data_IF_081999206842
#
_entry.id   IF_081999206842
#
_cell.length_a   1.000
_cell.length_b   1.000
_cell.length_c   1.000
_cell.angle_alpha   90.00
_cell.angle_beta   90.00
_cell.angle_gamma   90.00
#
_symmetry.space_group_name_H-M   'P 1'
#
loop_
_entity.id
_entity.type
_entity.pdbx_description
1 polymer ?
#
# COMPACT_ATOMS: atom_id res chain seq x y z
N UNK A 1 -15.65 8.93 30.16
CA UNK A 1 -16.75 8.45 29.09
C UNK A 1 -16.88 9.63 28.04
N UNK A 2 -16.29 9.06 27.06
CA UNK A 2 -16.54 9.18 25.84
C UNK A 2 -17.69 9.76 25.67
N UNK A 3 -18.07 10.86 25.01
CA UNK A 3 -19.44 11.53 24.17
C UNK A 3 -19.58 10.64 23.21
N UNK A 4 -21.22 10.05 23.12
CA UNK A 4 -21.18 9.11 22.02
C UNK A 4 -21.31 9.86 20.92
N UNK A 5 -20.56 8.91 20.23
CA UNK A 5 -19.90 9.19 18.72
C UNK A 5 -21.58 9.67 17.99
N UNK A 6 -21.50 11.24 17.35
CA UNK A 6 -22.47 11.50 16.43
C UNK A 6 -22.33 10.33 15.10
N UNK A 7 -23.50 9.73 14.67
CA UNK A 7 -23.41 8.92 13.71
C UNK A 7 -23.34 9.92 12.67
N UNK A 8 -22.01 9.13 11.70
CA UNK A 8 -22.08 9.56 10.07
C UNK A 8 -23.41 9.78 9.35
N UNK A 9 -23.53 11.14 8.74
CA UNK A 9 -24.47 10.87 8.29
C UNK A 9 -24.76 10.78 6.77
N UNK A 10 -24.70 9.61 6.39
CA UNK A 10 -24.86 9.25 5.11
C UNK A 10 -25.84 9.78 4.12
N UNK A 11 -25.83 10.59 2.94
CA UNK A 11 -26.71 11.47 2.56
C UNK A 11 -27.71 9.92 1.28
N UNK A 12 -28.76 9.96 1.37
CA UNK A 12 -29.49 8.74 0.54
C UNK A 12 -29.05 7.37 0.89
N UNK A 13 -28.09 7.65 2.08
CA UNK A 13 -27.97 5.65 2.51
C UNK A 13 -27.21 5.00 1.69
N UNK A 14 -26.32 5.37 0.58
CA UNK A 14 -25.61 4.78 -0.21
C UNK A 14 -23.89 5.45 -0.17
N UNK A 15 -23.06 4.92 -0.79
CA UNK A 15 -21.86 5.75 -1.14
C UNK A 15 -21.28 6.66 -1.81
N UNK A 16 -22.21 7.27 -2.58
CA UNK A 16 -21.94 8.53 -3.78
C UNK A 16 -21.81 9.64 -2.90
N UNK A 17 -21.92 9.91 -1.96
CA UNK A 17 -21.89 10.63 -0.77
C UNK A 17 -21.13 10.43 0.47
N UNK A 18 -19.51 10.82 0.05
CA UNK A 18 -18.82 10.26 1.70
C UNK A 18 -18.85 11.29 2.78
N UNK A 19 -19.38 11.35 3.62
CA UNK A 19 -19.08 12.16 4.90
C UNK A 19 -18.51 12.74 5.01
N UNK A 20 -17.88 14.15 5.41
CA UNK A 20 -16.37 14.83 5.56
C UNK A 20 -16.16 14.43 7.21
N UNK A 21 -16.82 13.89 7.92
CA UNK A 21 -16.68 13.22 8.77
C UNK A 21 -15.79 12.06 9.12
N UNK A 22 -15.72 11.11 7.74
CA UNK A 22 -15.07 10.03 7.52
C UNK A 22 -13.92 9.80 7.45
N UNK A 23 -13.18 11.96 6.91
CA UNK A 23 -11.96 12.13 6.68
C UNK A 23 -11.05 12.81 8.03
N UNK A 24 -12.30 13.22 9.07
CA UNK A 24 -11.91 14.74 10.07
C UNK A 24 -12.36 13.82 11.16
N UNK A 25 -13.10 12.81 11.67
CA UNK A 25 -13.42 12.37 12.78
C UNK A 25 -12.35 11.58 13.80
N UNK A 26 -11.20 12.18 14.64
CA UNK A 26 -10.48 11.63 15.24
C UNK A 26 -10.98 10.26 15.95
N UNK A 27 -12.32 9.97 16.24
CA UNK A 27 -12.36 9.19 16.96
C UNK A 27 -12.61 7.61 16.10
N UNK A 28 -13.10 8.23 14.91
CA UNK A 28 -13.54 7.72 14.20
C UNK A 28 -12.24 6.87 13.09
N UNK A 29 -11.14 7.52 13.01
CA UNK A 29 -9.90 7.12 12.38
C UNK A 29 -9.34 5.95 13.51
N UNK A 30 -9.23 6.31 14.88
CA UNK A 30 -8.83 5.42 16.28
C UNK A 30 -9.49 4.18 15.87
N UNK A 31 -10.86 4.36 15.39
CA UNK A 31 -11.53 2.62 14.91
C UNK A 31 -11.11 2.35 14.07
N UNK A 32 -10.36 2.96 12.64
CA UNK A 32 -9.87 1.93 11.63
C UNK A 32 -8.60 1.56 11.90
N UNK A 33 -8.03 2.31 12.52
CA UNK A 33 -6.80 1.51 13.21
C UNK A 33 -7.08 0.11 13.98
N UNK A 34 -8.15 0.47 14.59
CA UNK A 34 -8.52 -0.53 15.59
C UNK A 34 -9.05 -1.80 14.59
N UNK A 35 -10.01 -1.78 13.77
CA UNK A 35 -10.76 -2.62 13.10
C UNK A 35 -10.05 -2.85 11.65
N UNK A 36 -9.38 -2.17 11.19
CA UNK A 36 -8.54 -1.99 9.64
C UNK A 36 -7.78 -2.36 9.35
N UNK A 37 -6.31 -2.02 10.36
CA UNK A 37 -5.01 -2.02 10.20
C UNK A 37 -4.18 -3.08 11.77
N UNK A 38 -5.33 -3.28 12.49
CA UNK A 38 -4.98 -4.28 13.39
C UNK A 38 -5.80 -4.82 13.14
N UNK A 39 -6.66 -5.32 13.13
CA UNK A 39 -8.03 -6.10 12.74
C UNK A 39 -7.74 -7.28 12.06
N UNK A 40 -9.15 -7.98 11.39
CA UNK A 40 -8.97 -8.85 9.87
C UNK A 40 -8.33 -8.54 9.09
N UNK A 41 -7.52 -7.73 8.60
CA UNK A 41 -7.18 -7.11 7.32
C UNK A 41 -5.76 -7.94 7.09
N UNK A 42 -5.30 -7.75 5.92
CA UNK A 42 -3.70 -7.99 5.43
C UNK A 42 -2.76 -6.88 5.01
N UNK A 43 -2.05 -6.20 5.79
CA UNK A 43 -0.99 -4.65 5.56
C UNK A 43 0.11 -5.34 5.09
N UNK A 44 0.30 -4.51 3.55
CA UNK A 44 1.43 -4.97 2.98
C UNK A 44 2.84 -4.28 4.01
N UNK A 45 3.94 -5.11 4.13
CA UNK A 45 4.90 -4.47 5.04
C UNK A 45 6.56 -4.29 3.92
N UNK A 46 6.54 -5.01 2.88
CA UNK A 46 7.69 -5.07 2.25
C UNK A 46 7.54 -5.68 1.25
N UNK A 47 8.97 -5.78 0.41
CA UNK A 47 9.33 -7.07 -0.44
C UNK A 47 10.44 -7.96 -0.34
N UNK A 48 10.29 -9.05 -0.21
CA UNK A 48 11.50 -9.95 0.31
C UNK A 48 12.58 -9.89 -0.25
N UNK A 49 12.79 -9.19 -1.48
CA UNK A 49 13.92 -8.82 -1.78
C UNK A 49 14.71 -7.35 -1.05
N UNK A 50 13.85 -7.09 -0.53
CA UNK A 50 14.74 -5.83 0.66
C UNK A 50 15.26 -6.17 2.06
N UNK A 51 14.90 -7.75 2.22
CA UNK A 51 16.06 -8.22 3.29
C UNK A 51 16.49 -9.60 2.68
N UNK A 52 17.57 -9.70 1.52
CA UNK A 52 17.70 -10.95 0.86
C UNK A 52 18.25 -12.53 1.76
N UNK A 53 19.59 -11.68 2.82
CA UNK A 53 19.96 -12.28 4.04
C UNK A 53 19.67 -12.93 4.73
N UNK A 54 19.70 -13.81 5.50
CA UNK A 54 19.46 -14.17 6.90
C UNK A 54 19.89 -13.03 7.96
N UNK A 55 19.00 -12.38 8.75
CA UNK A 55 19.82 -11.64 9.73
C UNK A 55 19.50 -9.86 9.01
N UNK A 56 19.14 -10.01 7.77
CA UNK A 56 18.66 -8.53 6.91
C UNK A 56 17.08 -8.18 7.73
N UNK A 57 16.96 -6.95 8.10
CA UNK A 57 15.81 -6.28 8.50
C UNK A 57 15.65 -5.30 8.24
N UNK A 58 13.95 -5.03 7.62
CA UNK A 58 13.82 -3.24 7.29
C UNK A 58 12.44 -3.18 8.27
N UNK A 59 12.67 -2.15 8.67
CA UNK A 59 11.26 -1.19 9.82
C UNK A 59 10.14 -1.44 8.95
N UNK A 60 9.22 -1.74 9.31
CA UNK A 60 8.07 -1.11 8.13
C UNK A 60 6.55 -0.84 9.25
N UNK A 61 5.41 -0.72 9.05
CA UNK A 61 4.64 -0.27 9.35
C UNK A 61 3.12 -1.00 8.80
N UNK A 62 2.31 -0.88 9.82
CA UNK A 62 1.17 -1.62 10.13
C UNK A 62 0.35 -0.72 10.95
N UNK A 63 -0.85 0.11 9.94
CA UNK A 63 -1.25 1.39 10.79
C UNK A 63 -0.19 2.50 11.18
N UNK A 64 -0.33 2.78 12.53
CA UNK A 64 0.50 3.66 13.50
C UNK A 64 1.37 2.43 14.11
N UNK A 65 1.58 1.65 14.10
CA UNK A 65 2.07 0.61 14.80
C UNK A 65 3.51 -0.19 13.79
N UNK A 66 4.69 0.80 14.09
CA UNK A 66 6.03 0.26 14.11
C UNK A 66 6.24 -1.16 14.03
N UNK A 67 6.84 -2.20 12.74
CA UNK A 67 7.12 -3.49 12.74
C UNK A 67 8.93 -3.22 12.03
N UNK A 68 9.32 -4.70 12.88
CA UNK A 68 10.52 -4.95 11.66
C UNK A 68 10.10 -6.16 11.22
N UNK A 69 10.27 -6.40 9.56
CA UNK A 69 10.11 -7.32 8.60
C UNK A 69 11.92 -7.83 8.35
N UNK A 70 11.73 -9.25 8.86
CA UNK A 70 13.07 -9.63 8.97
C UNK A 70 13.77 -11.50 8.33
N UNK A 71 14.61 -11.15 7.65
CA UNK A 71 15.00 -12.59 7.04
C UNK A 71 15.61 -13.40 8.50
N UNK A 72 14.45 -14.66 9.17
CA UNK A 72 15.16 -15.55 10.25
C UNK A 72 15.85 -16.76 8.94
N UNK A 73 16.30 -17.43 9.49
CA UNK A 73 16.73 -19.28 9.47
C UNK A 73 15.62 -20.16 9.38
N UNK A 74 15.31 -20.80 8.28
CA UNK A 74 14.31 -21.72 8.04
C UNK A 74 15.04 -23.24 8.76
N UNK A 75 14.40 -24.21 9.52
CA UNK A 75 14.84 -25.23 9.78
C UNK A 75 14.87 -25.78 8.31
N UNK A 76 15.57 -26.96 8.04
CA UNK A 76 15.61 -27.89 7.21
C UNK A 76 14.49 -28.47 6.56
N UNK A 77 14.12 -29.10 7.81
CA UNK A 77 12.25 -29.83 7.56
C UNK A 77 11.13 -28.71 7.26
N UNK A 78 11.60 -27.71 7.40
CA UNK A 78 10.67 -26.64 6.76
C UNK A 78 10.67 -25.54 5.58
N UNK A 79 11.57 -26.08 4.71
CA UNK A 79 12.24 -25.46 3.81
C UNK A 79 11.14 -25.42 2.49
N UNK A 80 10.60 -24.25 2.10
CA UNK A 80 9.73 -24.82 0.76
C UNK A 80 8.18 -24.36 1.16
N UNK A 81 8.07 -24.54 2.39
CA UNK A 81 6.84 -24.38 3.24
C UNK A 81 6.92 -22.84 4.27
N UNK A 82 7.67 -22.74 4.94
CA UNK A 82 8.34 -21.77 5.74
C UNK A 82 9.27 -20.43 4.18
N UNK A 83 8.36 -19.06 4.23
CA UNK A 83 9.32 -18.10 3.53
C UNK A 83 10.80 -17.58 4.25
N UNK A 84 10.88 -17.85 5.48
CA UNK A 84 11.70 -17.56 6.18
C UNK A 84 11.70 -15.99 6.66
N UNK A 85 10.63 -15.06 6.78
CA UNK A 85 10.27 -14.29 6.87
C UNK A 85 9.81 -13.88 8.13
N UNK A 86 9.50 -13.26 9.25
CA UNK A 86 9.00 -12.82 10.39
C UNK A 86 8.82 -11.29 10.56
N UNK A 87 7.75 -11.04 10.95
CA UNK A 87 7.38 -9.50 11.40
C UNK A 87 6.97 -9.40 12.58
N UNK A 88 7.45 -8.57 13.18
CA UNK A 88 7.61 -8.57 14.69
C UNK A 88 7.23 -7.12 15.41
N UNK A 89 6.39 -6.85 15.85
CA UNK A 89 6.00 -5.19 16.17
C UNK A 89 7.51 -4.44 17.29
N UNK A 90 8.06 -3.60 16.73
CA UNK A 90 9.44 -2.86 17.45
C UNK A 90 8.74 -2.61 18.79
N UNK A 91 8.58 -3.25 19.62
CA UNK A 91 8.49 -2.67 21.14
C UNK A 91 8.54 -3.46 22.06
N UNK A 92 9.86 -3.30 23.04
CA UNK A 92 9.78 -4.03 23.96
C UNK A 92 9.08 -4.65 24.69
N UNK A 93 8.66 -5.89 24.92
CA UNK A 93 8.07 -6.57 25.79
C UNK A 93 7.76 -5.97 27.49
N UNK A 94 9.15 -5.26 27.70
CA UNK A 94 9.34 -4.92 29.18
C UNK A 94 8.80 -3.36 29.44
N UNK A 95 9.12 -2.43 28.64
CA UNK A 95 8.70 -1.54 28.78
C UNK A 95 8.40 -0.37 27.42
N UNK A 96 7.70 -1.29 26.61
CA UNK A 96 7.43 -0.50 25.32
C UNK A 96 8.44 0.38 24.46
N UNK A 97 9.50 0.03 25.20
CA UNK A 97 10.73 0.92 24.17
C UNK A 97 10.58 0.34 22.99
N UNK A 98 11.60 0.84 21.31
CA UNK A 98 11.88 0.73 20.40
C UNK A 98 12.89 0.29 20.19
N UNK A 99 13.41 -0.73 20.09
CA UNK A 99 14.66 -1.30 19.50
C UNK A 99 15.36 -0.42 18.44
N UNK A 100 14.87 -0.44 17.33
CA UNK A 100 15.78 -0.35 16.00
C UNK A 100 14.98 1.17 15.67
N UNK A 101 15.62 2.31 15.85
CA UNK A 101 15.43 3.95 16.07
C UNK A 101 16.27 4.55 14.96
N UNK A 102 15.43 4.50 13.32
CA UNK A 102 16.05 5.08 12.44
C UNK A 102 16.29 6.54 12.48
N UNK A 103 16.64 7.21 11.87
CA UNK A 103 16.89 8.82 12.05
C UNK A 103 15.74 9.14 10.69
N UNK A 104 15.08 8.01 9.85
CA UNK A 104 14.37 7.91 8.99
C UNK A 104 13.34 6.45 8.78
N UNK A 105 12.24 5.92 8.80
CA UNK A 105 11.92 5.20 7.92
C UNK A 105 12.41 4.46 6.82
N UNK A 106 12.09 3.03 6.94
CA UNK A 106 13.01 2.33 5.56
C UNK A 106 14.22 2.17 5.48
N UNK A 107 15.19 1.96 7.08
CA UNK A 107 16.21 1.81 7.58
C UNK A 107 16.14 0.19 7.01
N UNK A 108 17.17 -0.40 6.42
CA UNK A 108 17.59 -2.16 6.68
C UNK A 108 18.81 -1.83 7.17
N UNK A 109 18.69 -3.40 7.77
CA UNK A 109 20.05 -3.45 8.80
C UNK A 109 20.48 -5.13 8.78
N UNK A 110 21.67 -5.61 9.66
CA UNK A 110 21.60 -7.13 9.53
C UNK A 110 21.90 -6.94 10.79
N UNK A 111 20.71 -8.60 11.69
CA UNK A 111 21.23 -8.80 13.05
C UNK A 111 21.16 -10.15 13.50
N UNK A 112 21.34 -10.63 14.43
CA UNK A 112 21.74 -11.62 14.82
C UNK A 112 20.23 -11.70 16.00
N UNK A 113 20.43 -10.83 16.50
CA UNK A 113 19.15 -10.54 17.46
C UNK A 113 18.31 -9.23 17.63
N UNK A 114 17.20 -9.26 18.32
CA UNK A 114 17.16 -7.68 18.78
C UNK A 114 17.40 -7.42 20.26
N UNK A 115 18.01 -6.37 20.69
CA UNK A 115 18.34 -5.91 22.22
C UNK A 115 18.12 -4.91 22.50
N UNK A 116 17.10 -4.77 23.49
CA UNK A 116 16.42 -3.22 23.85
C UNK A 116 17.39 -2.36 24.61
N UNK A 117 17.97 -1.36 24.32
CA UNK A 117 19.18 -0.30 24.53
C UNK A 117 18.53 0.33 26.05
N UNK A 118 16.98 -0.23 26.45
CA UNK A 118 17.48 -0.10 28.14
C UNK A 118 17.47 -0.73 28.92
N UNK A 119 16.91 -1.88 29.13
CA UNK A 119 17.70 -3.29 29.94
C UNK A 119 18.37 -4.08 29.23
N UNK A 120 18.21 -4.25 28.25
CA UNK A 120 19.36 -5.22 27.11
C UNK A 120 18.42 -6.75 27.56
N UNK A 121 16.76 -6.64 27.15
CA UNK A 121 16.45 -7.56 26.97
C UNK A 121 16.45 -8.34 25.63
N UNK A 122 16.94 -9.37 25.51
CA UNK A 122 17.59 -10.13 24.14
C UNK A 122 16.45 -10.57 23.50
N UNK A 123 16.42 -10.61 22.18
CA UNK A 123 14.92 -11.38 21.70
C UNK A 123 15.80 -12.16 20.45
N UNK A 124 14.80 -12.45 20.07
CA UNK A 124 15.84 -13.71 18.09
C UNK A 124 14.73 -12.98 17.68
N UNK A 125 15.06 -13.13 16.40
CA UNK A 125 14.54 -13.03 15.28
C UNK A 125 13.38 -12.94 15.00
N UNK A 126 12.57 -14.22 15.31
CA UNK A 126 11.32 -14.54 15.20
C UNK A 126 10.23 -13.59 16.70
N UNK A 127 11.24 -12.94 17.35
CA UNK A 127 10.06 -12.73 18.59
C UNK A 127 10.70 -13.09 20.01
N UNK A 128 11.01 -14.34 19.85
CA UNK A 128 11.40 -14.68 21.23
C UNK A 128 12.26 -14.31 21.78
N UNK A 129 11.74 -14.20 23.26
CA UNK A 129 12.53 -13.61 24.34
C UNK A 129 13.85 -14.65 24.79
N UNK A 130 14.70 -14.57 24.47
CA UNK A 130 16.17 -15.16 24.43
C UNK A 130 16.87 -15.44 25.75
N UNK A 131 16.54 -13.80 26.62
CA UNK A 131 17.45 -13.63 27.63
C UNK A 131 17.26 -12.40 28.45
N UNK A 132 17.52 -12.30 29.60
CA UNK A 132 17.47 -10.93 30.07
C UNK A 132 18.56 -10.82 31.34
N UNK A 133 19.34 -9.49 31.29
CA UNK A 133 20.44 -9.51 32.83
C UNK A 133 19.45 -9.58 33.85
N UNK A 134 20.46 -10.15 34.60
CA UNK A 134 20.06 -10.33 36.35
C UNK A 134 19.00 -11.00 36.40
N UNK A 135 18.17 -12.02 35.69
CA UNK A 135 17.11 -13.05 35.63
C UNK A 135 17.28 -13.70 36.84
N UNK A 136 18.42 -14.20 37.44
CA UNK A 136 18.66 -15.05 38.56
C UNK A 136 19.15 -14.25 40.15
N UNK A 137 19.07 -13.21 39.43
CA UNK A 137 19.08 -11.76 40.54
C UNK A 137 20.77 -11.76 40.28
N UNK A 138 21.48 -11.04 41.81
CA UNK A 138 23.02 -10.78 41.41
C UNK A 138 23.09 -11.55 43.00
N UNK A 139 24.15 -12.42 43.08
CA UNK A 139 24.62 -12.68 44.21
C UNK A 139 26.06 -11.91 45.08
N UNK A 140 25.77 -11.94 45.58
CA UNK A 140 26.52 -11.19 47.12
C UNK A 140 26.55 -12.29 48.33
N UNK A 141 27.39 -12.50 48.23
CA UNK A 141 28.19 -14.14 49.35
C UNK A 141 27.01 -14.69 49.62
N UNK A 142 26.33 -15.51 50.15
CA UNK A 142 25.62 -16.56 50.18
C UNK A 142 24.16 -16.49 49.68
N UNK A 143 23.99 -14.73 49.66
CA UNK A 143 22.73 -14.42 49.19
C UNK A 143 22.41 -14.33 47.71
N UNK A 144 21.27 -14.36 47.36
CA UNK A 144 20.86 -13.87 45.78
C UNK A 144 19.77 -12.56 46.11
N UNK A 145 20.59 -11.30 45.56
CA UNK A 145 19.73 -10.11 45.84
C UNK A 145 18.99 -10.05 44.57
N UNK A 146 17.26 -9.80 44.12
CA UNK A 146 16.72 -9.49 43.07
C UNK A 146 16.36 -10.58 42.47
N UNK A 147 16.20 -9.97 41.10
CA UNK A 147 16.02 -11.05 40.31
C UNK A 147 14.61 -11.70 39.40
N UNK A 148 14.20 -12.17 38.73
CA UNK A 148 12.59 -12.49 38.24
C UNK A 148 11.85 -13.16 39.10
N UNK A 149 11.06 -13.20 39.58
CA UNK A 149 9.96 -14.07 40.26
C UNK A 149 10.45 -15.93 39.47
N UNK A 150 9.96 -16.66 40.26
CA UNK A 150 10.83 -17.86 40.54
C UNK A 150 9.89 -18.50 39.15
N UNK A 151 8.52 -18.54 38.63
CA UNK A 151 7.72 -18.76 37.90
C UNK A 151 7.99 -17.90 36.37
N UNK A 152 9.15 -16.64 36.33
CA UNK A 152 8.82 -15.94 34.84
C UNK A 152 9.00 -16.86 33.91
N UNK A 153 8.07 -16.95 33.21
CA UNK A 153 8.30 -17.81 31.68
C UNK A 153 8.99 -17.10 30.70
N UNK A 154 10.16 -17.49 30.09
CA UNK A 154 10.68 -16.21 28.90
C UNK A 154 9.59 -16.54 27.50
N UNK A 155 9.07 -17.85 27.41
CA UNK A 155 7.96 -18.06 26.36
C UNK A 155 6.92 -17.25 25.94
N UNK A 156 6.37 -16.38 27.56
CA UNK A 156 5.05 -15.68 27.41
C UNK A 156 5.67 -13.97 27.52
N UNK A 157 6.36 -13.85 27.26
CA UNK A 157 7.35 -12.41 27.35
C UNK A 157 8.44 -11.97 25.81
N UNK A 158 7.62 -12.77 24.88
CA UNK A 158 8.59 -12.34 23.52
C UNK A 158 7.79 -10.74 23.28
N UNK A 159 7.99 -10.76 21.61
CA UNK A 159 7.73 -9.46 21.05
C UNK A 159 6.42 -10.09 20.37
N UNK A 160 5.18 -9.25 20.34
CA UNK A 160 4.10 -9.01 19.31
C UNK A 160 4.82 -9.90 17.84
N UNK A 161 3.98 -10.81 17.53
CA UNK A 161 4.58 -11.37 16.48
C UNK A 161 2.90 -11.53 15.44
N UNK A 162 3.46 -11.19 14.57
CA UNK A 162 2.22 -10.95 13.01
C UNK A 162 2.18 -12.24 12.83
N UNK A 163 0.66 -12.90 12.07
CA UNK A 163 1.22 -13.82 10.94
C UNK A 163 1.70 -13.02 9.88
N UNK A 164 2.50 -13.87 8.75
CA UNK A 164 3.02 -13.36 8.22
C UNK A 164 2.73 -14.24 6.69
N UNK A 165 2.02 -13.64 5.13
CA UNK A 165 2.09 -13.98 4.28
C UNK A 165 2.93 -13.69 3.11
N UNK A 166 3.64 -14.49 1.91
CA UNK A 166 4.18 -14.00 1.22
C UNK A 166 3.69 -14.31 -0.37
N UNK A 167 3.57 -13.23 -1.06
CA UNK A 167 2.82 -13.81 -2.56
C UNK A 167 3.67 -13.32 -3.46
N UNK A 168 4.45 -13.60 -4.30
CA UNK A 168 5.51 -13.42 -5.62
C UNK A 168 6.42 -12.20 -5.39
N UNK A 169 6.64 -12.57 -3.79
CA UNK A 169 7.73 -11.78 -3.27
C UNK A 169 7.07 -10.99 -2.52
N UNK A 170 5.95 -10.03 -2.21
CA UNK A 170 5.25 -9.34 -1.72
C UNK A 170 4.80 -9.70 -0.37
N UNK A 171 5.17 -9.36 0.44
CA UNK A 171 5.25 -9.43 2.09
C UNK A 171 4.24 -8.94 2.52
N UNK A 172 2.76 -9.58 2.64
CA UNK A 172 1.98 -8.86 3.73
C UNK A 172 2.06 -9.56 5.55
N UNK A 173 1.70 -8.89 6.35
CA UNK A 173 1.35 -9.19 7.71
C UNK A 173 0.11 -8.86 8.36
N UNK A 174 -0.32 -9.32 9.28
CA UNK A 174 -1.60 -8.93 9.82
C UNK A 174 -1.37 -9.17 11.91
N UNK A 175 -2.07 -8.37 12.63
CA UNK A 175 -1.81 -8.31 14.10
C UNK A 175 -3.32 -9.19 14.35
N UNK A 176 -3.83 -10.33 13.47
CA UNK A 176 -5.16 -10.78 13.79
C UNK A 176 -4.95 -12.24 13.27
N UNK A 177 -5.58 -13.32 13.77
CA UNK A 177 -5.69 -14.37 13.82
C UNK A 177 -6.90 -14.89 13.62
N UNK A 178 -7.64 -14.13 12.78
CA UNK A 178 -8.99 -14.37 12.35
C UNK A 178 -9.24 -13.73 10.62
N UNK A 179 -7.90 -12.85 10.37
CA UNK A 179 -8.12 -13.09 9.09
C UNK A 179 -7.83 -14.28 8.33
N UNK A 180 -8.56 -14.16 6.78
CA UNK A 180 -8.42 -15.43 6.01
C UNK A 180 -7.17 -15.31 5.48
N UNK A 181 -7.04 -16.62 4.46
CA UNK A 181 -6.35 -16.63 3.84
C UNK A 181 -5.50 -15.48 2.78
N UNK A 182 -4.45 -15.08 2.73
CA UNK A 182 -3.94 -13.78 1.93
C UNK A 182 -4.33 -14.19 0.37
N UNK A 183 -4.76 -15.64 -0.38
CA UNK A 183 -4.73 -15.39 -1.25
C UNK A 183 -6.43 -15.27 -1.70
N UNK A 184 -7.76 -15.91 -0.70
CA UNK A 184 -8.44 -15.86 -0.48
C UNK A 184 -8.95 -14.03 -0.04
N UNK A 185 -8.12 -13.43 0.77
CA UNK A 185 -8.28 -12.28 0.98
C UNK A 185 -8.19 -11.52 -0.20
N UNK A 186 -7.36 -11.40 -1.21
CA UNK A 186 -6.95 -10.94 -2.55
C UNK A 186 -7.92 -11.38 -3.69
N UNK A 187 -8.64 -12.39 -3.45
CA UNK A 187 -9.88 -13.23 -4.25
C UNK A 187 -9.33 -12.87 -5.46
N UNK A 188 -10.12 -13.85 -6.35
CA UNK A 188 -9.45 -14.43 -7.98
C UNK A 188 -9.59 -13.36 -9.00
N UNK A 189 -10.20 -12.49 -8.78
CA UNK A 189 -10.29 -11.12 -9.95
C UNK A 189 -9.14 -10.43 -9.72
N UNK A 190 -8.23 -10.57 -8.96
CA UNK A 190 -7.03 -9.55 -8.81
C UNK A 190 -5.73 -10.39 -9.62
N UNK A 191 -5.84 -11.32 -8.57
CA UNK A 191 -4.90 -12.78 -9.30
C UNK A 191 -4.03 -12.79 -10.36
N UNK A 192 -4.54 -12.53 -11.44
CA UNK A 192 -4.05 -12.89 -12.60
C UNK A 192 -3.56 -11.56 -12.82
N UNK A 193 -3.84 -10.32 -12.53
CA UNK A 193 -3.37 -8.97 -12.83
C UNK A 193 -1.67 -9.27 -12.02
N UNK A 194 -1.91 -9.51 -10.71
CA UNK A 194 -0.67 -9.91 -9.52
C UNK A 194 0.35 -10.50 -10.53
N UNK A 195 -0.17 -11.94 -11.14
CA UNK A 195 0.96 -12.93 -11.84
C UNK A 195 1.28 -12.35 -13.09
N UNK A 196 0.90 -10.94 -13.55
CA UNK A 196 1.24 -11.02 -14.70
C UNK A 196 2.43 -10.10 -14.24
N UNK A 197 2.52 -9.10 -13.10
CA UNK A 197 3.40 -8.44 -12.69
C UNK A 197 5.01 -9.19 -12.20
N UNK A 198 4.47 -10.02 -11.28
CA UNK A 198 5.11 -10.57 -10.68
C UNK A 198 5.69 -12.03 -10.91
N UNK A 199 5.10 -13.19 -11.41
CA UNK A 199 4.99 -14.44 -11.15
C UNK A 199 6.15 -14.71 -12.14
N UNK A 200 6.94 -15.86 -11.38
CA UNK A 200 8.10 -16.33 -12.12
C UNK A 200 8.91 -15.51 -12.51
N UNK A 201 9.02 -14.17 -11.93
CA UNK A 201 10.56 -13.34 -12.00
C UNK A 201 11.21 -12.76 -10.64
N UNK A 202 12.51 -13.15 -10.97
CA UNK A 202 13.51 -12.21 -9.49
C UNK A 202 13.34 -10.97 -9.67
N UNK A 203 12.78 -10.48 -8.63
CA UNK A 203 12.75 -8.89 -7.92
C UNK A 203 14.53 -8.07 -8.06
N UNK A 204 14.23 -7.14 -8.28
CA UNK A 204 15.75 -6.34 -7.91
C UNK A 204 15.21 -5.14 -7.48
N UNK A 205 15.81 -4.63 -6.45
CA UNK A 205 15.35 -3.48 -5.86
C UNK A 205 16.16 -2.40 -6.41
N UNK A 206 15.35 -0.90 -6.81
CA UNK A 206 16.08 0.03 -7.49
C UNK A 206 16.14 1.22 -6.52
N UNK A 207 15.23 1.47 -5.71
CA UNK A 207 15.24 2.63 -4.63
C UNK A 207 13.91 2.69 -4.19
N UNK A 208 13.96 4.04 -2.98
CA UNK A 208 12.79 4.20 -2.58
C UNK A 208 12.69 5.92 -2.87
N UNK A 209 11.16 6.38 -2.88
CA UNK A 209 10.63 7.74 -2.44
C UNK A 209 10.03 7.70 -1.62
N UNK A 210 9.67 8.84 -0.81
CA UNK A 210 8.76 9.12 0.17
C UNK A 210 7.96 10.83 0.21
N UNK A 211 6.95 10.52 0.09
CA UNK A 211 6.03 11.67 0.34
C UNK A 211 5.34 11.74 1.68
N UNK A 212 5.10 12.66 2.40
CA UNK A 212 3.90 13.26 3.25
C UNK A 212 3.17 13.89 2.94
N UNK A 213 1.97 13.35 2.74
CA UNK A 213 1.11 14.23 2.94
C UNK A 213 -0.19 14.33 3.55
N UNK A 214 -0.36 16.18 3.99
CA UNK A 214 -1.33 16.42 4.68
C UNK A 214 -2.44 15.73 4.23
N UNK A 215 -3.58 14.67 4.30
CA UNK A 215 -4.44 14.20 4.25
C UNK A 215 -4.85 13.17 4.63
N UNK A 216 -6.14 12.42 4.76
CA UNK A 216 -6.50 11.52 5.26
C UNK A 216 -5.78 10.40 4.30
N UNK A 217 -5.45 9.00 5.02
CA UNK A 217 -5.19 8.32 4.09
C UNK A 217 -6.34 7.55 3.25
N UNK A 218 -6.96 7.77 3.29
CA UNK A 218 -8.17 6.83 2.27
C UNK A 218 -8.27 8.00 0.84
N UNK A 219 -8.06 9.36 0.95
CA UNK A 219 -8.02 9.99 -0.35
C UNK A 219 -6.99 9.41 -0.85
N UNK A 220 -5.68 9.10 -0.55
CA UNK A 220 -4.76 8.19 -1.83
C UNK A 220 -5.50 7.15 -2.21
N UNK A 221 -6.32 6.04 -1.46
CA UNK A 221 -6.62 5.46 -2.11
C UNK A 221 -8.19 5.24 -3.08
N UNK A 222 -8.77 6.46 -2.70
CA UNK A 222 -9.70 7.28 -3.57
C UNK A 222 -8.71 7.55 -4.97
N UNK A 223 -7.97 8.51 -4.54
CA UNK A 223 -7.20 9.01 -5.79
C UNK A 223 -6.63 7.93 -6.63
N UNK A 224 -6.35 6.70 -6.41
CA UNK A 224 -6.00 5.51 -7.07
C UNK A 224 -7.10 5.05 -7.84
N UNK A 225 -8.14 4.88 -7.24
CA UNK A 225 -9.42 4.09 -7.82
C UNK A 225 -10.37 5.46 -8.89
N UNK A 226 -10.03 6.39 -8.42
CA UNK A 226 -10.33 7.18 -9.43
C UNK A 226 -10.04 7.57 -10.86
N UNK A 227 -10.53 6.63 -12.21
CA UNK A 227 -9.65 7.22 -13.54
C UNK A 227 -9.79 8.22 -13.84
N UNK A 228 -10.74 9.17 -13.84
CA UNK A 228 -11.72 10.38 -14.64
C UNK A 228 -10.44 11.67 -13.97
N UNK A 229 -9.93 11.42 -13.07
CA UNK A 229 -9.04 12.96 -12.68
C UNK A 229 -7.79 12.47 -13.56
N UNK A 230 -6.87 11.46 -14.03
CA UNK A 230 -5.58 11.59 -14.45
C UNK A 230 -5.80 12.48 -15.75
N UNK A 231 -6.60 12.78 -16.76
CA UNK A 231 -6.35 13.60 -17.78
C UNK A 231 -6.58 14.89 -17.24
N UNK A 232 -6.90 15.00 -16.20
CA UNK A 232 -7.41 16.44 -15.97
C UNK A 232 -6.84 17.23 -14.96
N UNK A 233 -6.48 16.33 -13.75
CA UNK A 233 -4.95 16.78 -13.01
C UNK A 233 -4.01 17.22 -13.87
N UNK A 234 -3.82 16.08 -14.61
CA UNK A 234 -2.14 15.96 -14.36
C UNK A 234 -2.29 16.43 -16.18
N UNK A 235 -2.51 17.43 -16.48
CA UNK A 235 -2.52 18.11 -18.16
C UNK A 235 -1.19 17.82 -18.94
N UNK A 236 0.24 17.73 -17.62
CA UNK A 236 1.37 17.40 -18.55
C UNK A 236 0.94 15.45 -19.25
N UNK A 237 0.21 14.48 -18.70
CA UNK A 237 -0.16 13.37 -19.17
C UNK A 237 -0.73 13.72 -20.70
N UNK A 238 -2.01 14.63 -20.76
CA UNK A 238 -2.26 15.19 -22.52
C UNK A 238 -1.37 15.97 -23.19
N UNK A 239 -0.76 16.62 -22.66
CA UNK A 239 0.11 17.81 -23.59
C UNK A 239 1.38 16.97 -23.87
N UNK A 240 1.90 15.95 -23.38
CA UNK A 240 2.92 14.71 -24.20
C UNK A 240 2.43 13.64 -24.71
N UNK A 241 1.02 13.49 -24.55
CA UNK A 241 0.38 12.17 -25.70
C UNK A 241 0.29 11.01 -24.79
N UNK A 242 1.00 11.07 -23.40
CA UNK A 242 0.74 9.73 -22.44
C UNK A 242 -0.70 9.56 -22.17
N UNK A 243 -1.62 10.30 -22.21
CA UNK A 243 -2.77 9.99 -21.50
C UNK A 243 -4.19 10.43 -22.58
N UNK A 244 -4.80 10.37 -23.19
CA UNK A 244 -6.40 10.57 -24.01
C UNK A 244 -7.60 10.00 -23.14
N UNK A 245 -8.76 10.62 -23.67
CA UNK A 245 -9.70 10.43 -23.03
C UNK A 245 -10.64 9.50 -23.71
N UNK A 246 -10.16 9.06 -25.28
CA UNK A 246 -10.87 8.05 -25.80
C UNK A 246 -9.68 6.60 -25.45
N UNK A 247 -8.65 6.36 -24.58
CA UNK A 247 -7.41 5.50 -23.93
C UNK A 247 -9.13 4.36 -23.74
N UNK A 248 -8.57 3.51 -23.72
CA UNK A 248 -9.73 1.96 -23.59
C UNK A 248 -8.89 1.63 -22.11
N UNK A 249 -9.79 1.65 -21.21
CA UNK A 249 -9.46 1.00 -19.79
C UNK A 249 -10.71 0.00 -19.49
N UNK A 250 -10.50 -0.21 -18.17
CA UNK A 250 -11.29 -1.24 -17.81
C UNK A 250 -10.65 -1.07 -16.30
N UNK A 251 -11.83 -1.20 -15.01
CA UNK A 251 -11.89 -1.22 -13.71
C UNK A 251 -12.40 -2.76 -13.34
N UNK A 252 -12.25 -2.98 -12.66
CA UNK A 252 -12.39 -4.41 -12.06
C UNK A 252 -12.32 -4.74 -10.54
N UNK A 253 -12.78 -5.26 -9.93
CA UNK A 253 -12.59 -4.80 -8.61
C UNK A 253 -13.38 -6.53 -7.81
N UNK A 254 -12.63 -6.58 -6.72
CA UNK A 254 -12.89 -8.14 -5.98
C UNK A 254 -14.49 -8.33 -5.81
N UNK A 255 -14.65 -9.59 -5.33
CA UNK A 255 -15.88 -9.41 -5.05
C UNK A 255 -17.21 -8.79 -3.84
N UNK A 256 -15.86 -8.26 -2.86
CA UNK A 256 -16.37 -7.31 -1.55
C UNK A 256 -15.84 -5.49 -2.22
N UNK A 257 -15.31 -5.31 -3.48
CA UNK A 257 -15.39 -3.75 -3.33
C UNK A 257 -14.41 -3.69 -2.96
N UNK A 258 -13.13 -4.34 -2.04
CA UNK A 258 -12.53 -3.27 -1.39
C UNK A 258 -10.95 -3.31 -1.93
N UNK A 259 -10.39 -4.57 -3.06
CA UNK A 259 -9.80 -4.28 -3.73
C UNK A 259 -10.28 -3.41 -5.28
N UNK A 260 -8.88 -3.24 -6.07
CA UNK A 260 -9.72 -3.26 -7.36
C UNK A 260 -8.31 -2.95 -8.23
N UNK A 261 -8.39 -3.36 -9.63
CA UNK A 261 -7.54 -3.18 -10.79
C UNK A 261 -8.03 -1.73 -11.83
N UNK A 262 -7.18 -1.32 -11.89
CA UNK A 262 -7.23 -0.11 -12.81
C UNK A 262 -6.47 -0.10 -13.94
N UNK A 263 -7.12 -0.99 -15.49
CA UNK A 263 -5.81 -0.68 -16.58
C UNK A 263 -6.35 0.21 -17.47
N UNK A 264 -5.16 0.42 -18.03
CA UNK A 264 -5.42 1.54 -19.15
C UNK A 264 -4.81 0.58 -20.47
N UNK A 265 -5.01 1.10 -21.69
CA UNK A 265 -4.48 0.51 -22.93
C UNK A 265 -3.69 1.71 -23.67
N UNK A 266 -2.38 2.26 -23.91
CA UNK A 266 -2.09 3.11 -25.16
C UNK A 266 -2.72 2.98 -26.18
N UNK A 267 -3.75 3.80 -27.26
CA UNK A 267 -3.86 3.57 -28.34
C UNK A 267 -2.90 3.80 -29.49
N UNK A 268 -3.21 2.84 -30.10
CA UNK A 268 -1.65 3.12 -31.65
C UNK A 268 -1.97 3.84 -32.57
N UNK A 269 -2.61 5.18 -32.19
CA UNK A 269 -2.42 6.03 -32.73
C UNK A 269 -4.04 6.30 -33.90
N UNK A 270 -4.50 7.79 -34.13
CA UNK A 270 -5.57 8.41 -35.09
C UNK A 270 -5.14 9.31 -34.23
N UNK A 271 -5.71 10.59 -35.04
CA UNK A 271 -6.31 12.31 -34.71
C UNK A 271 -7.29 12.08 -34.51
N UNK A 272 -8.06 12.14 -33.25
CA UNK A 272 -9.43 11.96 -32.90
C UNK A 272 -9.04 13.65 -32.12
N UNK A 273 -9.98 14.67 -32.79
CA UNK A 273 -10.42 16.02 -32.14
C UNK A 273 -10.50 15.64 -31.08
N UNK A 274 -11.58 14.63 -30.22
CA UNK A 274 -11.89 14.73 -28.90
C UNK A 274 -10.85 14.04 -28.06
N UNK A 275 -9.92 14.17 -27.77
CA UNK A 275 -8.42 13.76 -27.38
C UNK A 275 -9.06 14.25 -26.18
N UNK A 276 -8.69 15.77 -26.33
CA UNK A 276 -8.42 17.36 -25.43
C UNK A 276 -9.48 17.69 -24.98
N UNK A 277 -10.99 17.24 -25.53
CA UNK A 277 -12.20 17.63 -25.04
C UNK A 277 -12.08 17.82 -23.26
N UNK A 278 -12.31 18.77 -22.87
CA UNK A 278 -12.46 18.75 -21.58
C UNK A 278 -11.66 19.22 -21.22
N UNK A 279 -10.08 19.14 -21.58
CA UNK A 279 -8.67 20.02 -20.91
C UNK A 279 -8.79 20.64 -21.66
N UNK A 280 -8.87 22.31 -20.24
CA UNK A 280 -9.16 23.22 -20.97
C UNK A 280 -7.40 23.76 -20.63
N UNK A 281 -6.52 23.09 -20.23
CA UNK A 281 -5.42 23.41 -19.96
C UNK A 281 -4.20 22.89 -21.33
N UNK A 282 -4.80 22.74 -21.39
CA UNK A 282 -4.19 21.60 -22.38
C UNK A 282 -3.43 22.45 -23.91
N UNK A 283 -1.71 22.27 -24.05
CA UNK A 283 -1.33 23.47 -24.75
C UNK A 283 -0.35 22.57 -25.92
N UNK A 284 -1.15 22.83 -26.83
CA UNK A 284 -0.31 22.06 -28.47
C UNK A 284 0.92 22.37 -28.40
N UNK A 285 1.40 23.39 -28.44
CA UNK A 285 2.75 23.82 -28.39
C UNK A 285 4.17 23.53 -27.97
N UNK A 286 3.38 22.73 -26.69
CA UNK A 286 4.75 22.61 -25.75
C UNK A 286 5.16 20.96 -25.99
N UNK A 287 6.72 21.00 -25.95
CA UNK A 287 7.27 20.02 -26.27
C UNK A 287 8.54 19.65 -25.14
N UNK A 288 8.65 18.58 -25.00
CA UNK A 288 9.73 17.55 -24.09
C UNK A 288 11.10 17.81 -24.74
N UNK A 289 11.89 18.87 -23.72
CA UNK A 289 13.37 18.98 -23.97
C UNK A 289 14.26 17.73 -24.38
N UNK A 290 13.73 17.13 -23.05
CA UNK A 290 14.39 15.53 -23.10
C UNK A 290 13.27 14.08 -23.55
N UNK A 291 13.22 13.82 -24.93
CA UNK A 291 12.19 12.86 -25.28
C UNK A 291 12.79 11.43 -24.98
N UNK A 292 13.87 11.37 -24.15
CA UNK A 292 13.97 9.93 -23.61
C UNK A 292 13.44 9.63 -22.64
N UNK A 293 12.41 10.62 -21.36
CA UNK A 293 11.53 10.67 -20.58
C UNK A 293 10.53 9.64 -20.68
N UNK A 294 9.95 9.82 -21.96
CA UNK A 294 9.08 9.41 -22.75
C UNK A 294 9.44 7.93 -23.41
N UNK A 295 10.59 7.62 -23.26
CA UNK A 295 11.13 6.25 -24.10
C UNK A 295 10.12 5.26 -23.68
N UNK A 296 9.69 4.53 -24.25
CA UNK A 296 8.29 3.35 -23.71
C UNK A 296 8.85 2.19 -24.59
N UNK A 297 9.11 1.15 -23.89
CA UNK A 297 9.61 0.05 -24.77
C UNK A 297 8.74 -1.20 -24.69
N UNK A 298 7.95 -2.09 -25.05
CA UNK A 298 7.05 -2.99 -24.87
C UNK A 298 7.66 -4.13 -24.15
N UNK A 299 7.12 -4.93 -23.44
CA UNK A 299 7.75 -5.97 -22.41
C UNK A 299 6.89 -7.33 -23.06
N UNK A 300 7.45 -8.46 -23.24
CA UNK A 300 6.60 -9.41 -23.25
C UNK A 300 5.89 -9.81 -22.63
N UNK A 301 5.81 -9.40 -21.26
CA UNK A 301 5.06 -9.88 -20.26
C UNK A 301 3.88 -8.86 -20.22
N UNK A 302 3.88 -8.15 -21.05
CA UNK A 302 2.30 -6.78 -20.55
C UNK A 302 1.27 -7.66 -21.39
N UNK A 303 1.66 -8.39 -22.35
CA UNK A 303 0.56 -9.07 -22.92
C UNK A 303 0.19 -10.77 -22.08
N UNK A 304 -1.14 -10.94 -21.78
CA UNK A 304 -1.99 -12.08 -21.12
C UNK A 304 -3.24 -12.17 -22.12
N UNK A 305 -3.78 -13.58 -21.68
CA UNK A 305 -5.08 -13.96 -21.68
C UNK A 305 -5.41 -12.93 -21.24
N UNK A 306 -6.96 -12.57 -21.49
CA UNK A 306 -7.80 -11.57 -20.75
C UNK A 306 -8.41 -12.16 -19.69
N UNK A 307 -8.26 -12.01 -18.79
CA UNK A 307 -8.79 -12.38 -17.72
C UNK A 307 -11.04 -11.96 -17.85
N UNK A 308 -11.46 -11.49 -18.19
CA UNK A 308 -12.56 -11.03 -18.61
C UNK A 308 -13.14 -11.29 -19.91
N UNK A 309 -12.37 -11.60 -20.74
CA UNK A 309 -12.77 -11.82 -22.05
C UNK A 309 -12.14 -13.22 -22.61
N UNK A 310 -12.39 -14.43 -22.57
CA UNK A 310 -11.94 -15.53 -23.17
C UNK A 310 -11.62 -15.71 -24.82
N UNK A 311 -10.63 -16.15 -24.88
CA UNK A 311 -10.05 -16.22 -26.05
C UNK A 311 -9.82 -14.89 -26.73
N UNK A 312 -9.58 -13.82 -25.95
CA UNK A 312 -8.57 -12.62 -25.74
C UNK A 312 -7.51 -12.03 -25.48
N UNK A 313 -6.89 -11.58 -25.95
CA UNK A 313 -5.47 -11.25 -25.48
C UNK A 313 -5.68 -9.65 -24.79
N UNK A 314 -5.02 -9.23 -23.48
CA UNK A 314 -4.97 -7.75 -23.50
C UNK A 314 -3.58 -7.03 -22.81
N UNK A 315 -2.75 -6.12 -23.39
CA UNK A 315 -1.85 -5.63 -23.61
C UNK A 315 -1.51 -4.65 -22.32
N UNK A 316 -2.53 -4.40 -21.73
CA UNK A 316 -2.40 -2.88 -20.79
C UNK A 316 -0.63 -2.42 -20.41
N UNK A 317 -0.65 -0.66 -20.68
CA UNK A 317 0.57 0.49 -20.62
C UNK A 317 0.92 0.35 -19.31
N UNK A 318 -0.66 0.46 -18.43
CA UNK A 318 -1.17 1.11 -16.99
C UNK A 318 -1.68 -0.18 -16.67
N UNK A 319 -1.25 -0.48 -15.15
CA UNK A 319 -2.21 -1.10 -14.30
C UNK A 319 -1.71 -0.58 -12.79
N UNK A 320 -2.97 -0.06 -12.09
CA UNK A 320 -3.02 -0.11 -10.96
C UNK A 320 -3.66 -0.49 -10.45
N UNK A 321 -3.06 -1.49 -9.07
CA UNK A 321 -3.99 -2.48 -8.42
C UNK A 321 -3.73 -1.75 -6.76
N UNK A 322 -4.83 -1.81 -6.05
CA UNK A 322 -5.29 -0.97 -4.88
C UNK A 322 -5.26 -2.48 -3.83
N UNK A 323 -5.00 -2.53 -3.35
CA UNK A 323 -4.67 -3.71 -2.24
C UNK A 323 -5.36 -2.97 -0.93
N UNK A 324 -6.53 -3.21 -0.66
CA UNK A 324 -7.40 -2.22 1.11
C UNK A 324 -6.58 -3.17 2.14
N UNK A 325 -6.14 -2.10 3.34
CA UNK A 325 -5.85 -0.97 3.34
C UNK A 325 -4.97 -0.36 2.90
N UNK A 326 -3.91 -0.50 2.89
CA UNK A 326 -2.74 0.11 3.12
C UNK A 326 -1.32 -0.28 1.62
N UNK A 327 -1.87 -0.74 0.68
CA UNK A 327 -0.57 -0.40 -0.91
C UNK A 327 -1.65 -0.50 -1.85
N UNK A 328 -0.71 0.09 -2.87
CA UNK A 328 -1.03 0.10 -4.06
C UNK A 328 -0.12 -0.31 -5.41
N UNK A 329 -0.07 -1.07 -6.22
CA UNK A 329 1.22 -1.91 -6.87
C UNK A 329 1.13 -1.49 -8.13
N UNK A 330 1.90 -0.78 -8.86
CA UNK A 330 1.63 -0.09 -10.24
C UNK A 330 2.60 -0.36 -11.14
N UNK A 331 2.23 -0.63 -12.18
CA UNK A 331 3.19 -0.75 -13.60
C UNK A 331 2.55 0.56 -14.33
N UNK A 332 3.42 1.31 -14.40
CA UNK A 332 2.91 2.63 -15.50
C UNK A 332 4.20 2.71 -16.92
N UNK A 333 4.07 2.24 -18.07
CA UNK A 333 4.54 2.14 -18.75
C UNK A 333 5.75 0.99 -18.09
N UNK A 334 6.71 0.93 -18.51
CA UNK A 334 8.37 0.22 -17.75
C UNK A 334 8.27 0.92 -16.21
N UNK A 335 7.82 1.63 -15.47
CA UNK A 335 7.93 1.92 -14.09
C UNK A 335 6.65 0.68 -13.61
N UNK A 336 7.98 0.36 -12.62
CA UNK A 336 7.17 -0.61 -11.27
C UNK A 336 7.81 0.00 -9.81
N UNK A 337 6.76 0.33 -8.75
CA UNK A 337 6.90 -0.24 -8.45
C UNK A 337 5.60 -0.36 -6.99
N UNK A 338 5.64 -0.36 -5.36
CA UNK A 338 4.83 -0.64 -4.85
C UNK A 338 4.32 0.50 -4.06
N UNK A 339 3.59 1.06 -4.03
CA UNK A 339 3.58 2.59 -2.63
C UNK A 339 2.72 1.91 -1.50
N UNK A 340 3.36 1.70 -0.28
CA UNK A 340 2.65 1.66 1.25
C UNK A 340 1.96 2.85 1.74
N UNK A 341 0.72 3.08 2.25
CA UNK A 341 0.15 3.87 2.44
C UNK A 341 0.40 3.69 3.79
N UNK A 342 1.20 4.68 4.93
CA UNK A 342 1.20 4.55 6.21
C UNK A 342 0.18 5.51 6.65
N UNK A 343 -0.55 5.54 7.66
CA UNK A 343 -1.55 6.45 8.56
C UNK A 343 -0.72 7.20 9.28
N UNK A 344 -0.59 8.42 10.14
CA UNK A 344 -0.08 9.01 10.62
C UNK A 344 -0.80 10.40 11.83
N UNK A 345 -2.40 9.90 11.32
CA UNK A 345 -3.49 10.29 12.26
C UNK A 345 -4.49 10.93 10.90
N UNK A 346 -5.81 11.03 12.08
CA UNK A 346 -7.07 11.47 10.34
C UNK A 346 -6.49 12.33 9.74
N UNK A 347 -5.68 13.05 9.43
CA UNK A 347 -5.30 14.06 8.43
C UNK A 347 -4.17 14.00 8.19
N UNK A 348 -3.13 13.22 8.28
CA UNK A 348 -1.72 12.85 7.64
C UNK A 348 -1.32 11.26 7.06
N UNK A 349 -0.55 11.32 6.02
CA UNK A 349 0.09 9.92 6.24
C UNK A 349 1.16 10.09 5.46
N UNK A 350 1.77 8.98 5.17
CA UNK A 350 2.96 9.03 4.75
C UNK A 350 2.84 7.87 3.53
N UNK A 351 3.58 7.82 2.31
CA UNK A 351 3.59 7.68 0.72
C UNK A 351 4.55 7.17 0.70
N UNK A 352 4.96 5.63 0.76
CA UNK A 352 5.84 5.19 0.88
C UNK A 352 6.25 4.63 -0.26
N UNK A 353 7.07 4.22 -1.55
CA UNK A 353 7.72 4.37 -2.83
C UNK A 353 8.61 3.41 -2.63
N UNK A 354 8.89 2.30 -3.21
CA UNK A 354 9.41 0.75 -3.38
C UNK A 354 9.95 1.24 -4.92
N UNK A 355 10.75 1.13 -5.43
CA UNK A 355 11.14 1.33 -6.77
C UNK A 355 11.79 0.09 -7.12
N UNK A 356 10.94 -0.70 -7.91
CA UNK A 356 12.03 -1.98 -8.54
C UNK A 356 11.95 -2.48 -9.81
N UNK A 357 13.05 -3.69 -10.67
CA UNK A 357 12.88 -4.38 -11.74
C UNK A 357 12.90 -5.34 -11.35
N UNK A 358 13.48 -6.14 -12.43
CA UNK A 358 13.39 -7.46 -12.69
C UNK A 358 15.36 -7.65 -12.66
N UNK A 359 15.48 -9.11 -11.95
CA UNK A 359 17.12 -9.14 -11.80
C UNK A 359 17.77 -9.66 -13.47
N UNK A 360 16.79 -9.79 -13.84
CA UNK A 360 17.46 -9.78 -15.75
C UNK A 360 17.31 -8.50 -16.50
N UNK A 361 16.89 -7.40 -16.05
CA UNK A 361 17.05 -6.29 -16.78
C UNK A 361 17.98 -5.81 -17.17
N UNK A 362 17.96 -5.62 -18.32
CA UNK A 362 19.20 -4.99 -19.03
C UNK A 362 19.73 -3.59 -18.37
N UNK A 363 21.06 -3.21 -18.27
CA UNK A 363 21.37 -1.90 -17.66
C UNK A 363 20.44 -1.06 -18.52
N UNK A 364 19.98 -0.49 -19.79
CA UNK A 364 19.72 0.23 -20.40
C UNK A 364 17.82 0.15 -19.82
N UNK A 365 17.41 -0.95 -19.72
CA UNK A 365 15.89 -1.21 -19.08
C UNK A 365 16.34 -0.62 -17.54
N UNK A 366 16.76 -1.02 -16.59
CA UNK A 366 17.14 -0.48 -15.12
C UNK A 366 16.62 1.66 -15.75
N UNK A 367 17.94 2.25 -16.28
CA UNK A 367 17.80 3.34 -16.50
C UNK A 367 16.90 3.75 -16.86
N UNK A 368 16.09 2.92 -17.81
CA UNK A 368 14.55 3.63 -18.28
C UNK A 368 13.63 3.86 -17.26
N UNK A 369 14.02 2.62 -16.27
CA UNK A 369 12.52 2.41 -15.49
C UNK A 369 13.02 3.57 -14.06
N UNK A 370 14.15 4.01 -13.52
CA UNK A 370 14.83 4.82 -12.72
C UNK A 370 14.32 5.87 -13.25
N UNK A 371 14.09 6.61 -14.72
CA UNK A 371 13.70 8.08 -15.20
C UNK A 371 12.00 8.07 -15.22
N UNK A 372 12.01 7.23 -15.87
CA UNK A 372 10.75 6.87 -15.61
C UNK A 372 9.46 6.83 -14.25
N UNK A 373 10.11 6.35 -12.98
CA UNK A 373 10.15 6.28 -11.82
C UNK A 373 10.25 7.78 -11.06
N UNK A 374 11.31 8.69 -11.23
CA UNK A 374 11.52 9.93 -10.95
C UNK A 374 10.57 10.63 -11.79
N UNK A 375 9.77 10.35 -13.12
CA UNK A 375 8.88 11.15 -13.64
C UNK A 375 7.43 11.10 -13.32
N UNK A 376 7.34 9.66 -12.67
CA UNK A 376 5.80 9.52 -12.25
C UNK A 376 5.87 9.71 -10.78
N UNK A 377 6.88 9.58 -9.93
CA UNK A 377 6.83 9.87 -8.64
C UNK A 377 7.18 11.16 -8.03
N UNK A 378 7.11 11.15 -6.36
CA UNK A 378 6.87 12.47 -5.22
C UNK A 378 7.79 13.32 -6.40
N UNK A 379 9.11 13.20 -6.63
CA UNK A 379 10.15 14.40 -7.62
C UNK A 379 9.61 14.65 -9.10
N UNK A 380 8.77 14.28 -9.61
CA UNK A 380 7.51 14.45 -10.34
C UNK A 380 6.57 15.31 -10.93
N UNK A 381 6.15 14.74 -12.11
CA UNK A 381 5.21 15.93 -12.70
C UNK A 381 3.50 14.95 -12.16
N UNK A 382 3.51 14.02 -11.70
CA UNK A 382 2.25 12.88 -11.49
C UNK A 382 2.28 13.10 -10.05
N UNK A 383 3.06 12.38 -8.91
CA UNK A 383 2.58 12.20 -7.63
C UNK A 383 2.41 13.73 -6.81
N UNK A 384 3.45 14.42 -7.37
CA UNK A 384 3.37 16.14 -6.67
C UNK A 384 1.77 16.67 -6.19
N UNK A 385 1.41 17.02 -7.87
CA UNK A 385 -0.07 17.28 -7.99
C UNK A 385 -0.85 16.23 -7.47
N UNK A 386 -0.92 15.11 -7.35
CA UNK A 386 -2.37 14.34 -6.46
C UNK A 386 -1.75 14.66 -4.80
N UNK A 387 -0.84 14.78 -4.43
CA UNK A 387 -0.32 15.48 -2.78
C UNK A 387 -1.00 16.16 -2.91
N UNK A 388 -0.83 17.12 -3.63
CA UNK A 388 -1.22 18.79 -3.35
C UNK A 388 -3.10 18.92 -3.46
N UNK A 389 -3.47 18.21 -4.52
CA UNK A 389 -5.28 18.60 -4.24
C UNK A 389 -6.21 17.72 -3.27
N UNK A 390 -4.82 16.38 -2.84
CA UNK A 390 -5.50 15.52 -1.53
C UNK A 390 -4.87 16.58 -0.39
N UNK A 391 -4.39 17.77 0.14
CA UNK A 391 -4.12 18.66 0.73
C UNK A 391 -5.21 19.66 0.98
N UNK A 392 -5.46 19.92 -0.57
CA UNK A 392 -6.66 20.95 -0.75
C UNK A 392 -8.03 20.27 -0.24
N UNK A 393 -8.37 19.16 -0.72
CA UNK A 393 -9.22 18.03 -0.22
C UNK A 393 -9.65 18.01 0.84
N UNK A 394 -8.34 17.56 1.59
CA UNK A 394 -8.54 17.87 3.29
C UNK A 394 -9.10 18.71 4.37
N UNK A 395 -8.38 19.53 3.71
CA UNK A 395 -8.53 21.40 4.20
C UNK A 395 -9.62 21.58 3.87
N UNK A 396 -10.73 21.68 2.51
CA UNK A 396 -11.82 21.68 2.70
C UNK A 396 -12.52 21.13 3.28
N UNK A 397 -12.92 19.86 3.90
CA UNK A 397 -13.12 19.15 4.78
C UNK A 397 -13.56 19.51 6.02
N UNK A 398 -12.36 19.70 6.44
CA UNK A 398 -12.07 20.51 7.87
C UNK A 398 -13.03 22.11 7.66
N UNK A 399 -12.79 22.74 6.98
CA UNK A 399 -13.29 23.95 6.84
C UNK A 399 -14.77 24.14 6.74
N UNK A 400 -15.64 23.23 6.33
CA UNK A 400 -16.81 22.76 6.11
C UNK A 400 -17.43 21.96 6.80
N UNK A 401 -17.03 21.14 7.64
CA UNK A 401 -17.24 20.37 9.16
C UNK A 401 -18.24 19.15 8.68
N UNK A 402 -18.71 18.86 9.92
CA UNK A 402 -19.17 17.58 9.57
C UNK A 402 -20.52 16.86 8.72
N UNK A 403 -20.78 18.29 8.53
CA UNK A 403 -22.44 17.91 7.81
C UNK A 403 -22.04 18.26 6.21
N UNK A 404 -20.68 18.30 5.89
CA UNK A 404 -20.14 18.41 4.26
C UNK A 404 -20.33 16.92 3.88
N UNK A 405 -20.50 16.43 2.64
CA UNK A 405 -20.10 15.47 1.77
C UNK A 405 -19.56 15.31 0.38
N UNK A 406 -18.32 14.75 0.13
CA UNK A 406 -18.09 14.75 -1.24
C UNK A 406 -19.43 14.05 -1.99
N UNK A 407 -19.13 14.41 -3.70
CA UNK A 407 -20.06 13.68 -4.64
C UNK A 407 -19.34 12.81 -5.51
N UNK A 408 -19.71 11.36 -5.64
CA UNK A 408 -18.97 10.48 -6.59
C UNK A 408 -19.91 9.40 -7.13
N UNK A 409 -20.57 10.46 -7.89
CA UNK A 409 -21.79 10.34 -8.41
C UNK A 409 -21.83 9.81 -10.09
N UNK A 410 -20.08 9.96 -10.46
CA UNK A 410 -20.13 9.74 -11.54
C UNK A 410 -20.21 8.41 -12.15
N UNK A 411 -20.83 8.02 -13.55
CA UNK A 411 -21.20 6.57 -13.78
C UNK A 411 -22.27 6.49 -13.00
N UNK A 412 -23.31 6.98 -12.07
CA UNK A 412 -24.00 6.30 -11.62
C UNK A 412 -24.22 6.30 -10.25
N UNK A 413 -24.97 6.19 -9.21
CA UNK A 413 -24.87 6.18 -7.59
C UNK A 413 -24.76 4.56 -7.18
N UNK A 414 -24.80 3.37 -7.77
CA UNK A 414 -24.23 2.49 -7.43
C UNK A 414 -23.20 1.73 -7.44
N UNK A 415 -22.81 1.11 -5.90
CA UNK A 415 -21.93 0.40 -5.53
C UNK A 415 -20.67 -0.34 -7.20
N UNK A 416 -21.41 -0.91 -7.52
CA UNK A 416 -21.24 -1.64 -8.70
C UNK A 416 -20.46 -3.11 -8.22
N UNK A 417 -20.64 -3.56 -6.87
CA UNK A 417 -20.20 -4.49 -6.20
C UNK A 417 -20.83 -6.09 -6.70
N UNK A 418 -20.57 -7.05 -7.49
CA UNK A 418 -20.75 -8.05 -8.13
C UNK A 418 -21.58 -7.86 -9.56
N UNK A 419 -21.24 -6.39 -9.99
CA UNK A 419 -21.56 -6.19 -11.56
C UNK A 419 -20.01 -6.53 -12.61
N UNK A 420 -20.59 -6.67 -13.34
CA UNK A 420 -19.51 -6.93 -15.08
C UNK A 420 -18.86 -5.66 -14.66
N UNK A 421 -17.02 -5.73 -14.97
CA UNK A 421 -16.36 -4.23 -14.66
C UNK A 421 -16.97 -3.27 -15.63
N UNK A 422 -16.32 -1.85 -15.53
CA UNK A 422 -16.21 -0.88 -16.30
C UNK A 422 -15.47 -0.92 -17.63
N UNK A 423 -15.45 -0.72 -18.67
CA UNK A 423 -14.81 -0.31 -19.81
C UNK A 423 -14.65 0.78 -19.82
N UNK A 424 -14.50 1.64 -19.40
CA UNK A 424 -14.19 3.44 -19.42
C UNK A 424 -13.64 4.14 -18.21
N UNK A 425 -13.16 5.44 -18.25
CA UNK A 425 -12.30 5.87 -17.66
C UNK A 425 -13.19 7.35 -16.32
N UNK A 426 -14.89 7.28 -17.30
CA UNK A 426 -16.15 8.50 -16.79
C UNK A 426 -16.53 7.50 -15.88
N UNK A 427 -15.92 7.47 -14.43
CA UNK A 427 -16.58 6.73 -13.74
C UNK A 427 -16.08 7.04 -11.95
N UNK A 428 -16.79 6.72 -11.19
CA UNK A 428 -16.22 6.66 -9.60
C UNK A 428 -16.84 4.86 -8.99
N UNK A 429 -17.03 4.34 -9.88
CA UNK A 429 -17.61 3.30 -9.59
C UNK A 429 -16.96 2.56 -8.26
N UNK A 430 -15.34 2.53 -8.16
CA UNK A 430 -14.31 1.84 -7.32
C UNK A 430 -14.01 2.92 -6.30
N UNK A 431 -14.30 3.62 -5.96
CA UNK A 431 -14.45 4.67 -5.14
C UNK A 431 -15.50 4.04 -4.02
N UNK A 432 -17.09 3.95 -4.67
CA UNK A 432 -18.05 3.63 -4.22
C UNK A 432 -17.96 2.38 -3.33
N UNK A 433 -17.54 0.91 -4.10
CA UNK A 433 -17.16 -0.26 -3.91
C UNK A 433 -16.70 -0.01 -2.68
N UNK A 434 -15.37 0.65 -2.66
CA UNK A 434 -14.61 0.83 -1.34
C UNK A 434 -15.21 0.80 0.02
N UNK A 435 -16.09 2.18 -0.24
CA UNK A 435 -16.62 3.18 0.93
C UNK A 435 -17.99 1.51 1.48
N UNK A 436 -18.76 0.79 0.38
CA UNK A 436 -19.65 0.12 0.74
C UNK A 436 -19.01 -1.21 1.71
N UNK A 437 -17.71 -1.04 1.17
CA UNK A 437 -16.66 -2.07 1.91
C UNK A 437 -16.13 -1.86 3.28
N UNK A 438 -15.89 -0.28 3.19
CA UNK A 438 -15.37 0.49 4.37
C UNK A 438 -16.58 0.26 5.57
N UNK A 439 -17.52 0.87 4.91
CA UNK A 439 -19.07 1.20 6.01
C UNK A 439 -19.38 -0.71 6.42
N UNK A 440 -19.35 -1.42 5.71
CA UNK A 440 -19.89 -2.96 6.27
C UNK A 440 -18.62 -3.31 7.55
N UNK A 441 -17.01 -2.69 7.23
CA UNK A 441 -15.81 -3.20 8.60
C UNK A 441 -15.73 -2.16 9.01
N UNK A 442 -16.43 -1.46 9.49
CA UNK A 442 -16.44 -0.15 10.25
C UNK A 442 -17.50 0.03 11.22
N UNK A 443 -18.86 -1.21 10.86
CA UNK A 443 -19.73 -1.67 11.38
C UNK A 443 -21.11 -0.41 11.62
N UNK A 444 -21.08 0.54 10.44
CA UNK A 444 -21.82 1.92 9.77
C UNK A 444 -22.83 1.64 9.01
#
# INVERSE_FOLDING_TARGET
MNAPEAPLHWHGGGTSRVPFGAYTDPALYQRELDRLFHGPHWCYVGLAVEIPNTGDYKLSWVGERQVIMVRDRVAPKDRGSDPGIRVVENRCAHRGVRFCQPPMDGQVGNARSFVCPYHQWTYKLNGDLAGLPFKDGVKDGDCVNGGMPADFDLSKNGLTKLRVAVLHGLVFATFSDEAEPLEDYLGEALKPWLDRIFAGRELRLLGYNRQRIPGNWKLMQENIKDPYHPGLLHTWFVTFGLWRADQKSRMVMDAHGRHAVMISRRNDGGENKTVTQGVTSFKADMKLNDPRLLDVVPEPWWTIADPQQPGQTITPTVTMITLFPSVIIQQQVNSLSTRHIVPRGPGEFDFVWTHFGFADDTEEMTTRRLRQANLFGPAGFVSADDGEVIEFSQDGFRQWGADGSTLCELGGQADGVGQPPTEHMVTETLIRSMYAYWRKAMGL
#
